data_IF_709187419596
#
_entry.id   IF_709187419596
#
_cell.length_a   1.000
_cell.length_b   1.000
_cell.length_c   1.000
_cell.angle_alpha   90.00
_cell.angle_beta   90.00
_cell.angle_gamma   90.00
#
_symmetry.space_group_name_H-M   'P 1'
#
loop_
_entity.id
_entity.type
_entity.pdbx_description
1 polymer ?
#
# COMPACT_ATOMS: atom_id res chain seq x y z
N UNK A 1 -1.24 29.88 35.71
CA UNK A 1 0.37 29.61 35.96
C UNK A 1 0.72 28.30 36.02
N UNK A 2 0.10 27.27 36.31
CA UNK A 2 0.12 25.98 36.76
C UNK A 2 -0.41 25.36 35.01
N UNK A 3 -1.35 26.07 34.66
CA UNK A 3 -1.86 25.23 33.46
C UNK A 3 -0.92 25.85 31.92
N UNK A 4 -0.92 26.92 32.62
CA UNK A 4 0.41 27.99 31.16
C UNK A 4 1.61 26.77 31.07
N UNK A 5 2.23 26.93 32.36
CA UNK A 5 3.07 25.40 32.65
C UNK A 5 3.32 24.16 31.62
N UNK A 6 2.10 23.63 31.97
CA UNK A 6 1.98 22.32 31.45
C UNK A 6 1.59 22.46 29.85
N UNK A 7 0.74 23.48 29.39
CA UNK A 7 0.78 23.75 27.99
C UNK A 7 2.19 24.10 27.58
N UNK A 8 3.43 24.70 27.99
CA UNK A 8 4.68 25.16 27.50
C UNK A 8 5.06 23.75 27.69
N UNK A 9 5.21 22.74 28.75
CA UNK A 9 6.03 21.35 28.35
C UNK A 9 5.24 20.53 27.01
N UNK A 10 4.30 20.10 27.14
CA UNK A 10 3.15 19.65 26.05
C UNK A 10 4.09 20.39 24.65
N UNK A 11 3.37 22.20 24.24
CA UNK A 11 4.35 22.33 23.03
C UNK A 11 6.02 21.90 22.86
N UNK A 12 6.93 22.35 23.92
CA UNK A 12 8.25 21.77 23.64
C UNK A 12 8.12 20.33 23.50
N UNK A 13 7.28 19.59 24.14
CA UNK A 13 7.87 17.70 23.50
C UNK A 13 6.87 17.76 22.24
N UNK A 14 5.80 18.33 21.75
CA UNK A 14 5.09 18.09 20.47
C UNK A 14 6.40 19.12 19.34
N UNK A 15 6.59 19.66 19.87
CA UNK A 15 7.44 20.64 19.08
C UNK A 15 8.76 19.29 18.79
N UNK A 16 9.31 18.73 19.59
CA UNK A 16 10.45 17.51 19.80
C UNK A 16 10.08 16.49 19.19
N UNK A 17 8.97 15.84 19.12
CA UNK A 17 8.51 14.52 18.86
C UNK A 17 8.19 14.36 18.26
N UNK A 18 6.99 15.29 17.73
CA UNK A 18 5.95 14.82 16.50
C UNK A 18 6.51 15.76 15.25
N UNK A 19 6.36 17.26 15.46
CA UNK A 19 6.34 17.94 14.38
C UNK A 19 7.11 17.52 13.30
N UNK A 20 8.66 17.11 13.52
CA UNK A 20 9.63 16.49 12.47
C UNK A 20 8.49 15.53 11.66
N UNK A 21 7.64 14.95 12.31
CA UNK A 21 7.21 13.72 11.59
C UNK A 21 5.75 14.48 10.92
N UNK A 22 5.26 15.70 10.71
CA UNK A 22 4.02 16.09 10.48
C UNK A 22 4.87 16.96 8.81
N UNK A 23 6.08 17.42 8.48
CA UNK A 23 6.78 18.17 7.82
C UNK A 23 5.91 17.54 6.32
N UNK A 24 6.16 16.46 5.67
CA UNK A 24 5.28 16.02 4.48
C UNK A 24 3.51 15.89 4.79
N UNK A 25 3.20 15.55 5.26
CA UNK A 25 2.20 15.89 5.79
C UNK A 25 0.64 17.15 5.57
N UNK A 26 1.92 17.87 6.07
CA UNK A 26 1.06 19.42 5.60
C UNK A 26 1.33 19.86 4.31
N UNK A 27 1.96 19.30 4.02
CA UNK A 27 2.13 19.86 2.49
C UNK A 27 1.95 18.93 1.07
N UNK A 28 0.63 17.40 1.75
CA UNK A 28 0.58 16.82 0.81
C UNK A 28 -0.88 16.49 1.38
N UNK A 29 -1.42 16.45 2.25
CA UNK A 29 -2.73 16.40 2.85
C UNK A 29 -2.65 14.79 3.71
N UNK A 30 -4.16 14.01 3.68
CA UNK A 30 -4.49 12.99 4.14
C UNK A 30 -4.12 11.86 2.62
N UNK A 31 -3.43 11.09 3.43
CA UNK A 31 -3.30 9.77 2.68
C UNK A 31 -4.04 8.50 3.45
N UNK A 32 -4.73 8.34 3.97
CA UNK A 32 -5.31 7.10 4.72
C UNK A 32 -4.26 6.32 5.19
N UNK A 33 -4.45 5.19 4.72
CA UNK A 33 -3.55 4.65 5.51
C UNK A 33 -2.07 4.47 5.30
N UNK A 34 -2.23 5.32 4.30
CA UNK A 34 -0.18 5.66 4.19
C UNK A 34 0.20 6.89 5.20
N UNK A 35 -1.09 7.38 5.96
CA UNK A 35 -0.33 8.71 6.31
C UNK A 35 0.87 8.41 7.63
N UNK A 36 0.42 7.76 8.11
CA UNK A 36 1.11 6.80 9.29
C UNK A 36 2.89 6.98 9.01
N UNK A 37 3.10 6.13 7.44
CA UNK A 37 4.13 5.91 7.41
C UNK A 37 4.90 7.15 6.21
N UNK A 38 4.08 7.89 5.72
CA UNK A 38 4.75 9.42 5.55
C UNK A 38 4.54 10.38 6.89
N UNK A 39 4.38 10.16 7.49
CA UNK A 39 5.18 10.50 8.87
C UNK A 39 6.30 10.07 9.08
N UNK A 40 6.46 8.56 9.14
CA UNK A 40 7.59 8.06 9.41
C UNK A 40 8.91 8.60 8.34
N UNK A 41 8.29 8.91 6.90
CA UNK A 41 9.00 9.20 6.14
C UNK A 41 9.80 10.39 6.35
N UNK A 42 8.73 11.37 6.89
CA UNK A 42 8.87 13.16 7.12
C UNK A 42 9.77 13.07 8.40
N UNK A 43 10.42 12.05 9.67
CA UNK A 43 10.83 12.25 10.61
C UNK A 43 12.16 11.93 10.11
N UNK A 44 12.21 10.72 9.23
CA UNK A 44 13.61 10.52 8.92
C UNK A 44 13.96 11.85 7.87
N UNK A 45 13.64 12.14 7.16
CA UNK A 45 13.98 13.39 6.69
C UNK A 45 14.66 14.88 7.23
N UNK A 46 13.64 15.00 8.24
CA UNK A 46 13.68 16.15 8.88
C UNK A 46 14.14 16.36 10.65
N UNK A 47 13.85 14.65 11.09
CA UNK A 47 14.88 14.53 12.59
C UNK A 47 15.41 12.87 12.70
N UNK A 48 16.70 12.72 11.82
CA UNK A 48 16.67 11.33 11.64
C UNK A 48 17.03 10.73 12.81
N UNK A 49 16.09 9.60 12.84
CA UNK A 49 16.65 9.14 15.20
C UNK A 49 17.88 8.40 14.56
N UNK A 50 18.46 8.64 16.25
CA UNK A 50 19.97 8.18 16.18
C UNK A 50 19.48 6.48 16.43
N UNK A 51 21.25 5.66 16.57
CA UNK A 51 20.69 4.55 16.48
C UNK A 51 21.08 4.16 17.96
N UNK A 52 19.76 3.48 17.89
CA UNK A 52 19.07 2.92 19.07
C UNK A 52 17.88 3.89 19.59
N UNK A 53 17.77 4.63 18.96
CA UNK A 53 16.32 5.69 19.19
C UNK A 53 15.10 4.51 19.39
N UNK A 54 14.11 4.73 20.62
CA UNK A 54 13.30 3.80 19.89
C UNK A 54 11.75 5.44 19.43
N UNK A 55 10.90 4.34 17.94
CA UNK A 55 9.98 5.69 17.43
C UNK A 55 8.53 5.06 17.79
N UNK A 56 7.60 5.62 18.61
CA UNK A 56 6.27 5.17 18.92
C UNK A 56 5.49 5.61 17.14
N UNK A 57 4.59 4.61 17.40
CA UNK A 57 3.86 4.67 15.88
C UNK A 57 2.43 4.36 16.38
N UNK A 58 1.68 5.39 16.17
CA UNK A 58 0.01 5.17 16.81
C UNK A 58 -0.67 5.04 14.95
N UNK A 59 -1.51 4.17 14.52
CA UNK A 59 -2.17 4.05 13.57
C UNK A 59 -3.45 3.69 13.96
N UNK A 60 -4.72 4.48 13.15
CA UNK A 60 -5.75 4.60 13.29
C UNK A 60 -6.71 4.49 12.04
N UNK A 61 -7.51 3.62 12.02
CA UNK A 61 -8.98 3.69 10.90
C UNK A 61 -9.98 3.75 11.55
N UNK A 62 -10.98 4.21 11.09
CA UNK A 62 -12.72 4.71 11.51
C UNK A 62 -12.78 3.20 11.11
N UNK A 63 -14.25 3.11 12.28
CA UNK A 63 -15.04 2.29 12.46
C UNK A 63 -14.51 1.03 13.31
N UNK A 64 -13.21 1.73 13.82
CA UNK A 64 -12.63 1.67 15.47
C UNK A 64 -11.14 0.41 15.05
N UNK A 65 -10.47 0.17 14.14
CA UNK A 65 -9.63 -0.25 14.47
C UNK A 65 -8.44 0.67 14.52
N UNK A 66 -7.33 0.11 15.73
CA UNK A 66 -6.20 1.00 15.91
C UNK A 66 -4.65 0.19 16.64
N UNK A 67 -3.64 0.56 16.24
CA UNK A 67 -2.23 0.20 16.84
C UNK A 67 -1.42 0.90 17.36
N UNK A 68 -0.94 0.72 18.47
CA UNK A 68 -0.05 1.34 19.00
C UNK A 68 1.40 0.07 18.92
N UNK A 69 2.38 0.75 18.50
CA UNK A 69 3.79 -0.29 18.39
C UNK A 69 5.19 1.01 18.41
N UNK A 70 6.22 -0.06 18.88
CA UNK A 70 7.25 0.51 18.75
C UNK A 70 8.23 0.04 17.36
N UNK A 71 8.86 0.87 16.61
CA UNK A 71 10.02 0.78 15.84
C UNK A 71 11.35 1.12 16.92
N UNK A 72 12.44 -0.05 16.55
CA UNK A 72 13.89 1.00 17.07
C UNK A 72 14.82 0.41 16.06
N UNK A 73 15.82 1.42 15.68
CA UNK A 73 16.66 2.10 14.97
C UNK A 73 17.41 1.11 15.26
N UNK A 74 18.15 0.49 14.08
CA UNK A 74 19.45 -0.74 14.02
C UNK A 74 20.30 -0.38 13.32
N UNK A 75 20.19 0.64 12.48
CA UNK A 75 20.82 0.80 11.47
C UNK A 75 20.69 2.09 10.89
N UNK A 76 21.26 2.45 9.42
CA UNK A 76 21.02 3.58 8.92
C UNK A 76 19.66 3.59 8.30
N UNK A 77 18.14 4.47 8.42
CA UNK A 77 17.33 4.55 7.66
C UNK A 77 17.23 5.89 7.12
N UNK A 78 17.26 5.78 5.42
CA UNK A 78 17.01 6.63 4.63
C UNK A 78 15.82 6.78 3.73
N UNK A 79 15.23 8.13 3.57
CA UNK A 79 14.17 8.05 2.25
C UNK A 79 14.85 8.17 1.00
N UNK A 80 13.89 7.31 0.20
CA UNK A 80 14.92 8.08 -1.29
C UNK A 80 15.40 9.20 -1.62
N UNK A 81 16.12 9.48 -2.34
CA UNK A 81 16.42 10.92 -3.00
C UNK A 81 15.55 11.45 -3.91
N UNK A 82 15.73 12.50 -3.73
CA UNK A 82 14.85 13.41 -4.81
C UNK A 82 12.76 13.40 -4.27
N UNK A 83 12.53 13.03 -3.20
CA UNK A 83 11.08 13.52 -2.60
C UNK A 83 11.04 15.03 -2.88
N UNK A 84 11.94 15.85 -1.92
CA UNK A 84 11.48 17.12 -2.08
C UNK A 84 11.77 17.87 -3.25
N UNK A 85 12.34 17.47 -3.85
CA UNK A 85 12.44 18.03 -5.27
C UNK A 85 10.89 17.95 -5.61
N UNK A 86 10.55 16.41 -5.65
CA UNK A 86 9.26 16.15 -6.40
C UNK A 86 8.54 16.62 -5.84
N UNK A 87 8.44 17.12 -4.59
CA UNK A 87 7.30 17.72 -4.03
C UNK A 87 7.11 19.04 -4.62
N UNK A 88 8.07 19.47 -5.00
CA UNK A 88 8.39 21.17 -5.44
C UNK A 88 7.90 21.45 -6.87
N UNK A 89 8.37 20.10 -7.42
CA UNK A 89 8.07 20.40 -9.04
C UNK A 89 6.18 19.57 -9.52
N UNK A 90 5.40 19.95 -8.19
CA UNK A 90 4.00 19.52 -8.15
C UNK A 90 3.35 20.96 -8.89
N UNK A 91 2.59 20.53 -9.85
CA UNK A 91 1.51 21.86 -10.26
C UNK A 91 0.52 22.20 -9.25
N UNK A 92 0.24 23.58 -9.18
CA UNK A 92 -0.54 24.21 -8.30
C UNK A 92 -1.84 25.13 -8.87
N UNK A 93 -2.59 23.89 -8.66
CA UNK A 93 -3.96 24.07 -9.46
C UNK A 93 -5.16 25.30 -8.36
N UNK A 94 -5.62 25.94 -9.45
CA UNK A 94 -6.25 26.98 -8.28
C UNK A 94 -7.61 26.43 -7.84
N UNK A 95 -8.88 26.73 -6.74
CA UNK A 95 -10.07 26.33 -6.47
C UNK A 95 -11.06 26.31 -7.27
N UNK A 96 -10.57 26.78 -8.80
CA UNK A 96 -12.04 25.80 -9.48
C UNK A 96 -11.80 25.04 -10.35
N UNK A 97 -9.89 24.85 -10.68
CA UNK A 97 -9.48 23.52 -11.52
C UNK A 97 -9.58 22.69 -10.32
N UNK A 98 -9.32 22.72 -9.09
CA UNK A 98 -9.52 21.81 -8.45
C UNK A 98 -10.98 20.94 -7.80
N UNK A 99 -11.77 21.94 -7.90
CA UNK A 99 -13.34 21.97 -7.47
C UNK A 99 -14.02 20.90 -8.96
N UNK A 100 -13.10 21.22 -10.52
CA UNK A 100 -13.40 20.86 -11.39
C UNK A 100 -13.18 18.87 -11.57
N UNK A 101 -11.53 18.74 -11.32
CA UNK A 101 -11.06 17.78 -10.91
C UNK A 101 -11.67 16.92 -10.19
N UNK A 102 -12.27 17.30 -8.95
CA UNK A 102 -13.24 16.48 -8.26
C UNK A 102 -13.97 16.21 -8.53
N UNK A 103 -15.37 16.94 -9.11
CA UNK A 103 -16.27 16.79 -9.89
C UNK A 103 -16.09 15.81 -10.29
N UNK A 104 -15.02 15.73 -11.71
CA UNK A 104 -14.75 14.50 -12.82
C UNK A 104 -14.68 13.48 -12.29
N UNK A 105 -14.17 13.27 -10.85
CA UNK A 105 -13.59 12.01 -10.10
C UNK A 105 -15.13 11.63 -9.42
N UNK A 106 -16.13 12.26 -9.35
CA UNK A 106 -16.90 12.25 -8.51
C UNK A 106 -17.93 11.54 -10.14
N UNK A 107 -17.89 11.51 -11.23
CA UNK A 107 -18.86 11.54 -12.21
C UNK A 107 -18.38 10.14 -13.10
N UNK A 108 -17.54 9.66 -12.60
CA UNK A 108 -16.16 8.26 -13.26
C UNK A 108 -16.59 7.44 -12.14
N UNK A 109 -16.98 7.74 -10.50
CA UNK A 109 -16.61 7.01 -9.64
C UNK A 109 -17.28 5.93 -9.78
N UNK A 110 -17.36 4.48 -9.81
CA UNK A 110 -18.62 3.20 -10.05
C UNK A 110 -19.07 3.23 -11.55
N UNK A 111 -18.48 3.91 -12.22
CA UNK A 111 -19.07 3.59 -13.90
C UNK A 111 -17.87 2.74 -14.74
N UNK A 112 -18.81 2.57 -15.33
CA UNK A 112 -17.72 1.48 -16.24
C UNK A 112 -17.55 2.42 -17.94
N UNK A 113 -17.08 1.97 -18.97
CA UNK A 113 -16.99 2.26 -20.54
C UNK A 113 -16.45 3.66 -20.74
N UNK A 114 -15.31 3.54 -20.13
CA UNK A 114 -14.81 5.08 -19.92
C UNK A 114 -13.83 5.13 -19.82
N UNK A 115 -12.54 6.73 -20.29
CA UNK A 115 -11.58 6.55 -20.47
C UNK A 115 -10.89 7.99 -19.74
N UNK A 116 -9.84 7.79 -19.17
CA UNK A 116 -9.42 8.98 -18.16
C UNK A 116 -8.70 10.51 -19.17
N UNK A 117 -9.39 11.45 -18.69
CA UNK A 117 -8.98 12.36 -19.40
C UNK A 117 -8.82 13.96 -18.27
N UNK A 118 -7.41 13.41 -18.11
CA UNK A 118 -6.42 14.54 -17.44
C UNK A 118 -5.37 15.14 -17.93
N UNK A 119 -5.70 16.16 -17.99
CA UNK A 119 -4.53 17.00 -18.35
C UNK A 119 -3.77 17.20 -17.43
N UNK A 120 -2.16 17.58 -17.67
CA UNK A 120 -1.28 17.81 -16.45
C UNK A 120 -0.61 16.85 -15.50
N UNK A 121 -1.03 15.38 -15.75
CA UNK A 121 -0.57 14.30 -15.10
C UNK A 121 0.69 13.95 -15.65
N UNK A 122 1.72 13.77 -14.71
CA UNK A 122 3.10 13.24 -14.69
C UNK A 122 4.10 12.72 -15.82
N UNK A 123 4.32 13.86 -16.80
CA UNK A 123 4.37 12.90 -18.43
C UNK A 123 5.32 11.54 -17.89
N UNK A 124 5.78 11.52 -17.14
CA UNK A 124 6.81 10.17 -16.80
C UNK A 124 6.88 9.91 -15.61
N UNK A 125 7.76 7.90 -16.02
CA UNK A 125 7.98 7.69 -14.19
C UNK A 125 6.20 7.02 -13.30
N UNK A 126 5.49 6.76 -14.15
CA UNK A 126 3.97 6.92 -13.19
C UNK A 126 3.52 5.53 -13.76
N UNK A 127 2.74 4.47 -13.53
CA UNK A 127 1.38 3.91 -13.70
C UNK A 127 0.28 4.77 -13.80
N UNK A 128 -0.30 4.60 -15.10
CA UNK A 128 -1.50 5.62 -15.23
C UNK A 128 -2.77 4.43 -15.78
N UNK A 129 -4.06 5.12 -15.41
CA UNK A 129 -4.96 3.80 -16.14
C UNK A 129 -5.45 4.77 -17.19
N UNK A 130 -5.86 4.01 -18.56
CA UNK A 130 -5.94 4.09 -19.94
C UNK A 130 -7.60 3.88 -20.10
N UNK A 131 -7.80 2.93 -19.53
CA UNK A 131 -9.58 2.50 -19.62
C UNK A 131 -10.02 2.12 -18.32
N UNK A 132 -11.08 1.97 -18.04
CA UNK A 132 -12.16 0.99 -17.69
C UNK A 132 -13.02 0.77 -18.53
N UNK A 133 -13.41 -0.78 -19.03
CA UNK A 133 -13.99 -0.78 -19.80
C UNK A 133 -15.50 -1.01 -19.61
N UNK A 134 -16.41 -1.59 -20.61
CA UNK A 134 -17.40 -1.77 -20.26
C UNK A 134 -18.24 -2.99 -19.15
N UNK A 135 -16.57 -3.89 -19.04
CA UNK A 135 -16.82 -5.08 -18.26
C UNK A 135 -17.03 -4.38 -16.89
N UNK A 136 -15.79 -3.12 -16.59
CA UNK A 136 -15.27 -2.14 -15.57
C UNK A 136 -13.37 -3.18 -15.32
N UNK A 137 -13.16 -3.58 -16.17
CA UNK A 137 -11.88 -4.57 -16.71
C UNK A 137 -11.22 -3.10 -16.65
N UNK A 138 -9.69 -2.69 -15.75
CA UNK A 138 -8.76 -1.42 -16.14
C UNK A 138 -7.73 -1.71 -16.76
N UNK A 139 -7.52 -0.78 -17.91
CA UNK A 139 -5.75 -0.71 -18.37
C UNK A 139 -5.38 -0.41 -17.90
N UNK A 140 -3.41 -0.20 -17.76
CA UNK A 140 -3.25 0.66 -17.11
C UNK A 140 -1.61 0.60 -18.15
N UNK A 141 -1.15 1.60 -18.74
CA UNK A 141 0.13 1.82 -18.92
C UNK A 141 1.22 2.73 -17.93
N UNK A 142 2.88 2.29 -18.02
CA UNK A 142 3.16 2.80 -17.66
C UNK A 142 4.15 3.79 -18.04
N UNK A 143 3.83 5.10 -18.32
CA UNK A 143 5.02 6.28 -18.78
C UNK A 143 6.14 5.98 -18.08
N UNK A 144 7.38 6.10 -19.07
CA UNK A 144 9.14 5.93 -18.86
C UNK A 144 9.41 6.97 -18.79
N UNK A 145 10.17 7.76 -17.76
CA UNK A 145 11.34 8.40 -17.60
C UNK A 145 11.96 8.47 -16.40
N UNK A 146 13.29 8.62 -16.20
CA UNK A 146 13.86 8.16 -14.91
C UNK A 146 14.68 7.06 -14.14
N UNK A 147 14.53 5.97 -15.55
CA UNK A 147 15.42 4.91 -15.71
C UNK A 147 16.57 5.06 -16.92
N UNK A 148 16.65 6.17 -17.96
CA UNK A 148 17.43 6.08 -19.00
C UNK A 148 18.44 7.35 -18.68
N UNK A 149 18.15 7.79 -17.20
CA UNK A 149 19.10 9.36 -17.15
C UNK A 149 20.41 8.54 -16.12
N UNK A 150 19.78 6.85 -15.33
CA UNK A 150 20.78 6.56 -14.72
C UNK A 150 21.17 5.31 -14.83
N UNK A 151 21.16 4.99 -15.87
CA UNK A 151 20.80 2.92 -16.25
C UNK A 151 21.05 3.13 -18.30
N UNK A 152 22.22 2.21 -18.93
CA UNK A 152 22.22 2.32 -20.07
C UNK A 152 21.05 1.65 -20.55
N UNK A 153 20.72 1.67 -21.52
CA UNK A 153 19.75 0.71 -22.55
C UNK A 153 19.55 -0.55 -22.16
N UNK A 154 20.80 -1.24 -22.02
CA UNK A 154 21.35 -2.57 -22.13
C UNK A 154 20.57 -3.14 -20.55
N UNK A 155 20.65 -1.92 -19.13
CA UNK A 155 20.43 -2.17 -18.28
C UNK A 155 19.29 -1.77 -17.98
N UNK A 156 18.21 -1.59 -18.58
CA UNK A 156 16.92 -0.84 -18.53
C UNK A 156 16.26 -2.28 -19.33
N UNK A 157 16.60 -2.87 -20.27
CA UNK A 157 16.40 -3.90 -21.07
C UNK A 157 16.11 -5.20 -19.89
N UNK A 158 17.43 -5.31 -19.18
CA UNK A 158 17.32 -6.52 -18.54
C UNK A 158 16.34 -6.11 -17.01
N UNK A 159 16.18 -5.12 -16.69
CA UNK A 159 14.95 -4.94 -15.59
C UNK A 159 13.99 -4.32 -16.29
N UNK A 160 13.40 -4.21 -17.20
CA UNK A 160 11.71 -4.55 -17.96
C UNK A 160 11.90 -6.17 -18.36
N UNK A 161 12.95 -7.15 -18.26
CA UNK A 161 12.82 -8.40 -18.78
C UNK A 161 12.93 -9.11 -17.20
N UNK A 162 13.40 -8.70 -16.53
CA UNK A 162 13.44 -9.27 -14.89
C UNK A 162 12.14 -8.72 -14.00
N UNK A 163 11.46 -7.61 -14.40
CA UNK A 163 9.69 -7.24 -13.70
C UNK A 163 9.32 -8.23 -14.49
N UNK A 164 9.17 -8.57 -15.81
CA UNK A 164 8.23 -9.34 -16.75
C UNK A 164 8.34 -11.01 -16.25
N UNK A 165 9.69 -11.50 -15.62
CA UNK A 165 10.10 -12.89 -15.79
C UNK A 165 9.10 -12.81 -14.24
N UNK A 166 9.78 -12.46 -13.26
CA UNK A 166 8.87 -12.17 -11.48
C UNK A 166 7.75 -12.15 -11.79
N UNK A 167 7.14 -11.32 -12.85
CA UNK A 167 5.32 -11.34 -13.21
C UNK A 167 5.17 -12.93 -13.29
N UNK A 168 5.57 -13.38 -14.58
CA UNK A 168 5.56 -14.85 -14.84
C UNK A 168 5.91 -15.73 -13.56
N UNK A 169 6.41 -15.84 -12.74
CA UNK A 169 7.00 -16.58 -11.49
C UNK A 169 6.17 -16.74 -10.89
N UNK A 170 5.98 -15.38 -10.31
CA UNK A 170 4.68 -15.33 -10.03
C UNK A 170 3.42 -15.84 -9.91
N UNK A 171 3.60 -15.79 -10.88
CA UNK A 171 2.01 -16.09 -11.81
C UNK A 171 1.70 -18.07 -11.54
N UNK A 172 3.18 -18.15 -11.98
CA UNK A 172 3.16 -19.32 -12.03
C UNK A 172 3.35 -20.53 -10.54
N UNK A 173 3.83 -19.91 -9.86
CA UNK A 173 4.10 -20.32 -8.52
C UNK A 173 2.71 -20.13 -7.71
N UNK A 174 1.51 -19.02 -8.09
CA UNK A 174 0.47 -18.79 -7.11
C UNK A 174 -0.54 -20.49 -8.07
N UNK A 175 -0.38 -20.42 -9.54
CA UNK A 175 -0.95 -21.72 -9.98
C UNK A 175 -0.73 -23.31 -9.12
N UNK A 176 0.64 -23.40 -8.60
CA UNK A 176 1.39 -24.57 -8.39
C UNK A 176 0.71 -24.56 -7.23
N UNK A 177 0.40 -23.50 -6.69
CA UNK A 177 0.24 -23.05 -4.83
C UNK A 177 -1.40 -23.62 -4.59
N UNK A 178 -2.39 -23.36 -5.82
CA UNK A 178 -3.90 -23.68 -6.44
C UNK A 178 -3.71 -24.80 -6.33
N UNK A 179 -2.91 -25.62 -7.67
CA UNK A 179 -2.97 -26.87 -7.64
C UNK A 179 -2.80 -27.82 -6.79
N UNK A 180 -1.60 -27.48 -5.72
CA UNK A 180 -1.44 -27.86 -4.38
C UNK A 180 -2.58 -27.88 -3.26
N UNK A 181 -3.11 -27.13 -3.37
CA UNK A 181 -4.26 -26.60 -2.54
C UNK A 181 -5.40 -27.82 -2.86
N UNK A 182 -5.27 -27.75 -4.59
CA UNK A 182 -7.05 -28.50 -5.00
C UNK A 182 -6.64 -30.17 -4.63
N UNK A 183 -5.51 -30.70 -5.09
CA UNK A 183 -4.68 -31.80 -4.62
C UNK A 183 -5.31 -32.05 -2.69
N UNK A 184 -5.10 -31.20 -2.35
CA UNK A 184 -5.16 -31.61 -0.93
C UNK A 184 -6.27 -31.46 -0.36
N UNK A 185 -7.42 -30.77 -1.09
CA UNK A 185 -8.92 -30.51 -0.88
C UNK A 185 -9.43 -31.74 -1.64
N UNK A 186 -8.98 -32.55 -2.32
CA UNK A 186 -9.49 -34.03 -3.10
C UNK A 186 -9.12 -35.00 -2.49
N UNK A 187 -7.81 -35.37 -1.64
CA UNK A 187 -7.44 -35.93 -0.26
C UNK A 187 -8.16 -35.99 0.82
N UNK A 188 -8.54 -34.94 1.12
CA UNK A 188 -9.38 -34.89 2.49
C UNK A 188 -10.80 -35.20 2.45
N UNK A 189 -11.41 -34.90 0.91
CA UNK A 189 -12.39 -36.02 0.99
C UNK A 189 -12.60 -36.91 0.38
N UNK A 190 -11.55 -37.31 0.00
CA UNK A 190 -11.67 -38.73 -0.40
C UNK A 190 -11.38 -39.36 0.99
N UNK A 191 -10.47 -39.11 2.25
CA UNK A 191 -10.52 -39.65 3.61
C UNK A 191 -11.83 -38.98 4.08
N UNK A 192 -12.90 -38.33 4.15
CA UNK A 192 -14.05 -38.14 4.67
C UNK A 192 -14.89 -39.16 4.41
N UNK A 193 -14.93 -39.45 2.84
CA UNK A 193 -15.83 -40.22 2.43
C UNK A 193 -15.72 -41.64 3.15
N UNK A 194 -14.75 -42.09 3.22
CA UNK A 194 -13.99 -43.32 4.18
C UNK A 194 -14.25 -43.32 5.39
N UNK A 195 -14.22 -42.40 5.73
CA UNK A 195 -14.76 -42.29 7.17
C UNK A 195 -15.69 -42.41 7.67
N UNK A 196 -16.74 -42.08 6.45
CA UNK A 196 -18.00 -41.81 6.91
C UNK A 196 -18.93 -43.02 6.13
N UNK A 197 -17.96 -43.75 5.57
CA UNK A 197 -18.26 -45.66 5.23
C UNK A 197 -18.39 -46.21 6.43
N UNK A 198 -17.37 -46.16 6.83
CA UNK A 198 -16.86 -46.86 7.99
C UNK A 198 -17.72 -46.50 8.77
N UNK A 199 -17.82 -45.55 9.44
CA UNK A 199 -19.24 -45.09 10.54
C UNK A 199 -20.73 -45.64 10.25
N UNK A 200 -21.29 -45.95 8.89
CA UNK A 200 -22.38 -46.25 8.21
C UNK A 200 -22.45 -47.48 8.51
N UNK A 201 -21.07 -48.20 8.43
CA UNK A 201 -21.32 -49.58 8.54
C UNK A 201 -20.92 -50.43 9.78
N UNK A 202 -20.84 -49.40 10.91
CA UNK A 202 -20.86 -49.96 12.81
C UNK A 202 -21.89 -49.41 13.25
N UNK A 203 -22.03 -48.23 12.81
CA UNK A 203 -23.57 -47.84 13.26
C UNK A 203 -24.41 -49.09 13.29
N UNK A 204 -24.94 -49.69 12.46
CA UNK A 204 -26.22 -50.58 12.79
C UNK A 204 -25.58 -52.01 13.57
N UNK A 205 -24.25 -52.01 13.74
CA UNK A 205 -24.00 -52.81 14.80
C UNK A 205 -23.67 -53.06 16.02
N UNK A 206 -23.79 -51.34 16.60
CA UNK A 206 -23.38 -50.70 17.82
C UNK A 206 -24.97 -50.62 18.15
N UNK A 207 -25.97 -50.80 17.29
CA UNK A 207 -27.59 -50.27 17.83
C UNK A 207 -28.22 -51.77 17.79
N UNK A 208 -27.91 -52.52 17.48
CA UNK A 208 -28.61 -54.17 17.30
C UNK A 208 -27.93 -54.76 18.45
N UNK A 209 -27.65 -54.04 20.08
CA UNK A 209 -27.52 -54.64 21.16
C UNK A 209 -28.40 -53.94 21.98
N UNK A 210 -28.84 -53.07 21.66
CA UNK A 210 -29.69 -52.56 23.13
C UNK A 210 -31.22 -52.74 23.00
#
# INVERSE_FOLDING_TARGET
PEEEAEAAEVEALFSKLVAPSLVLAARIGPCHTAATYVNLASLLLHDPPKLGASIGIFSYGSGAASSIFKLRVRGEARVGEGLLETLDAREVHNGGDFSALTKRFSDTYGRFGWEPRVRGAPAVGAYRLEECDALGRRSYKYLEVALAERYSEAELRSHREGLAQAAKDKIARAAEAARVQAAAQQQQQAGATDTNALVAGVLPLLTANQ
#
